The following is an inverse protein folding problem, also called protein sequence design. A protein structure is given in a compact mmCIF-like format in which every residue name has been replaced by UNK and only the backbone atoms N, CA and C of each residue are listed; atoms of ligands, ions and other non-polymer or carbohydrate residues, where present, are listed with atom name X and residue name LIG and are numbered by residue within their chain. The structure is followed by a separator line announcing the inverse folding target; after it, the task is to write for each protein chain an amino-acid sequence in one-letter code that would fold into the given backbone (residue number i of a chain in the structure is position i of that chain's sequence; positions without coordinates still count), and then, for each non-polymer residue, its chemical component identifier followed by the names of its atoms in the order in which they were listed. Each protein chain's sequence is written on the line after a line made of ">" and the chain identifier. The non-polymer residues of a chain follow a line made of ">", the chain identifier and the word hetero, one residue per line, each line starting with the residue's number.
data_IF_644811904445
#
_entry.id   IF_644811904445
#
_cell.length_a   1.000
_cell.length_b   1.000
_cell.length_c   1.000
_cell.angle_alpha   90.00
_cell.angle_beta   90.00
_cell.angle_gamma   90.00
#
_symmetry.space_group_name_H-M   'P 1'
#
loop_
_entity.id
_entity.type
_entity.pdbx_description
1 polymer ?
#
# COMPACT_ATOMS: atom_id res chain seq x y z
N UNK A 1 -12.66 -11.33 -3.91
CA UNK A 1 -11.26 -11.06 -3.23
C UNK A 1 -10.97 -9.70 -3.20
N UNK A 2 -10.99 -9.14 -1.77
CA UNK A 2 -10.92 -7.80 -1.02
C UNK A 2 -9.31 -7.54 -1.19
N UNK A 3 -8.76 -6.66 -1.80
CA UNK A 3 -7.25 -5.95 -1.84
C UNK A 3 -7.30 -5.07 -1.28
N UNK A 4 -6.55 -5.20 -0.04
CA UNK A 4 -6.24 -3.58 0.69
C UNK A 4 -4.88 -3.05 0.38
N UNK A 5 -5.00 -2.08 -0.46
CA UNK A 5 -3.67 -1.65 -0.80
C UNK A 5 -2.70 -0.68 0.27
N UNK A 6 -1.51 -0.73 0.85
CA UNK A 6 -0.68 0.02 1.37
C UNK A 6 0.34 0.60 1.02
N UNK A 7 0.50 1.68 1.30
CA UNK A 7 1.50 2.82 0.48
C UNK A 7 1.72 3.22 1.72
N UNK A 8 3.14 2.70 2.77
CA UNK A 8 3.40 2.78 3.92
C UNK A 8 3.98 4.43 4.36
N UNK A 9 3.52 4.75 5.42
CA UNK A 9 4.26 6.18 5.72
C UNK A 9 4.03 6.31 7.32
N UNK A 10 4.73 7.24 8.24
CA UNK A 10 4.28 7.62 9.33
C UNK A 10 3.74 8.63 9.73
N UNK A 11 3.51 9.68 8.46
CA UNK A 11 2.86 10.45 9.32
C UNK A 11 1.21 10.48 8.16
N UNK A 12 1.26 9.61 7.13
CA UNK A 12 0.47 9.70 6.22
C UNK A 12 0.15 7.77 5.31
N UNK A 13 -0.90 7.37 5.57
CA UNK A 13 -0.75 6.10 5.06
C UNK A 13 -2.11 5.96 3.89
N UNK A 14 -1.28 5.73 2.82
CA UNK A 14 -2.51 5.45 1.66
C UNK A 14 -3.35 3.78 2.34
N UNK A 15 -4.59 4.41 2.00
CA UNK A 15 -5.91 3.90 2.24
C UNK A 15 -6.79 4.56 2.09
N UNK A 16 -7.19 5.61 1.65
CA UNK A 16 -8.54 6.65 1.96
C UNK A 16 -8.15 7.14 3.11
N UNK A 17 -6.63 7.53 3.44
CA UNK A 17 -5.58 8.55 4.44
C UNK A 17 -6.17 8.34 5.90
N UNK A 18 -5.04 7.54 7.02
CA UNK A 18 -4.79 7.50 8.02
C UNK A 18 -3.57 8.79 8.46
N UNK A 19 -4.34 9.73 8.60
CA UNK A 19 -3.13 11.01 9.13
C UNK A 19 -3.19 11.07 10.47
N UNK A 20 -1.35 11.45 10.75
CA UNK A 20 -1.48 11.70 12.01
C UNK A 20 -0.71 13.15 12.06
N UNK A 21 -1.74 13.93 13.54
CA UNK A 21 -1.28 14.64 13.66
C UNK A 21 0.27 15.71 13.90
N UNK A 22 0.35 16.44 13.14
CA UNK A 22 2.15 17.22 13.53
C UNK A 22 2.46 17.39 14.56
N UNK A 23 3.38 17.32 15.55
CA UNK A 23 4.05 17.33 16.76
C UNK A 23 3.28 15.90 17.54
N UNK A 24 2.65 15.29 17.12
CA UNK A 24 2.51 13.59 17.77
C UNK A 24 3.32 13.10 18.17
N UNK A 25 3.54 12.78 19.71
CA UNK A 25 4.86 12.15 19.52
C UNK A 25 4.68 10.48 19.09
N UNK A 26 6.00 10.21 18.61
CA UNK A 26 5.89 9.22 17.63
C UNK A 26 5.49 7.85 17.97
N UNK A 27 5.60 6.94 19.08
CA UNK A 27 5.21 5.89 19.74
C UNK A 27 3.68 6.28 19.45
N UNK A 28 2.93 7.41 19.97
CA UNK A 28 1.70 7.64 19.67
C UNK A 28 0.82 7.44 17.91
N UNK A 29 2.16 7.71 17.31
CA UNK A 29 1.48 7.61 15.52
C UNK A 29 1.81 6.27 15.33
N UNK A 30 2.15 5.41 16.10
CA UNK A 30 2.13 4.04 15.96
C UNK A 30 1.15 3.50 16.35
N UNK A 31 0.67 4.12 17.55
CA UNK A 31 -0.90 4.05 18.57
C UNK A 31 -2.17 3.99 17.22
N UNK A 32 -2.09 5.26 16.48
CA UNK A 32 -2.96 5.79 15.51
C UNK A 32 -2.87 4.46 14.54
N UNK A 33 -1.77 4.57 13.93
CA UNK A 33 -1.81 3.53 13.07
C UNK A 33 -2.06 2.40 13.07
N UNK A 34 -2.11 1.70 14.26
CA UNK A 34 -2.77 0.15 14.90
C UNK A 34 -4.29 0.37 14.85
N UNK A 35 -4.99 1.13 15.76
CA UNK A 35 -6.40 1.36 15.83
C UNK A 35 -6.84 1.64 14.51
N UNK A 36 -6.40 2.10 13.47
CA UNK A 36 -7.28 2.67 12.37
C UNK A 36 -7.06 1.29 11.18
N UNK A 37 -5.98 0.85 11.50
CA UNK A 37 -6.23 -0.15 10.64
C UNK A 37 -6.68 -1.37 11.15
N UNK A 38 -6.83 -1.94 11.90
CA UNK A 38 -7.51 -2.70 13.04
C UNK A 38 -8.58 -2.81 12.67
N UNK A 39 -9.92 -1.38 13.20
CA UNK A 39 -10.55 -0.91 12.52
C UNK A 39 -11.42 -1.46 10.80
N UNK A 40 -10.57 -1.14 9.87
CA UNK A 40 -10.47 -0.82 8.82
C UNK A 40 -10.66 -2.36 8.52
N UNK A 41 -9.86 -3.24 8.94
CA UNK A 41 -9.49 -4.38 8.58
C UNK A 41 -10.40 -5.11 8.94
N UNK A 42 -11.20 -5.65 10.76
CA UNK A 42 -12.35 -5.58 11.15
C UNK A 42 -13.52 -5.40 10.20
N UNK A 43 -13.89 -4.56 9.59
CA UNK A 43 -14.27 -3.92 8.81
C UNK A 43 -14.75 -4.74 7.47
N UNK A 44 -13.89 -4.54 6.59
CA UNK A 44 -13.97 -4.92 5.11
C UNK A 44 -13.42 -5.89 4.86
N UNK A 45 -12.47 -6.78 5.97
CA UNK A 45 -11.85 -8.38 6.29
C UNK A 45 -11.22 -9.03 4.87
N UNK A 46 -10.05 -7.69 4.48
CA UNK A 46 -9.82 -8.11 3.25
C UNK A 46 -8.70 -9.29 3.07
N UNK A 47 -8.78 -10.44 1.91
CA UNK A 47 -8.51 -11.33 1.85
C UNK A 47 -6.61 -11.25 1.81
N UNK A 48 -6.01 -9.68 1.05
CA UNK A 48 -4.66 -10.10 0.60
C UNK A 48 -4.39 -8.10 1.18
N UNK A 49 -3.36 -8.17 1.79
CA UNK A 49 -2.76 -6.97 1.43
C UNK A 49 -1.80 -6.80 0.99
N UNK A 50 -1.87 -5.60 -0.14
CA UNK A 50 -0.85 -5.23 -0.74
C UNK A 50 0.00 -4.32 -0.61
N UNK A 51 1.19 -4.19 -0.38
CA UNK A 51 2.48 -3.43 0.44
C UNK A 51 3.54 -3.14 -0.38
N UNK A 52 3.80 -1.59 -0.22
CA UNK A 52 5.72 -2.14 -0.85
C UNK A 52 6.30 -2.19 -0.20
N UNK A 53 7.31 -2.90 -0.63
CA UNK A 53 8.96 -2.98 -0.38
C UNK A 53 9.60 -2.16 -0.11
N UNK A 54 10.01 -2.04 1.74
CA UNK A 54 11.00 -1.32 1.67
C UNK A 54 12.31 -1.25 1.20
N UNK A 55 13.12 -0.01 0.51
CA UNK A 55 14.38 0.13 -0.32
C UNK A 55 14.92 1.09 0.69
N UNK A 56 16.18 0.57 0.73
CA UNK A 56 17.23 1.47 1.57
C UNK A 56 17.61 2.71 1.21
N UNK A 57 17.45 3.22 -0.03
CA UNK A 57 17.56 4.45 -1.18
C UNK A 57 17.24 5.62 -0.66
N UNK A 58 16.12 6.01 -0.06
CA UNK A 58 15.38 7.13 -0.02
C UNK A 58 15.08 7.76 1.97
N UNK A 59 15.97 9.09 1.58
CA UNK A 59 15.78 9.51 3.03
C UNK A 59 16.18 8.93 4.33
N UNK A 60 17.60 8.72 4.47
CA UNK A 60 18.30 8.35 5.77
C UNK A 60 17.56 8.48 7.17
N UNK A 61 17.06 9.81 6.78
CA UNK A 61 16.42 10.32 8.08
C UNK A 61 15.45 10.11 8.72
N UNK A 62 14.28 9.33 7.72
CA UNK A 62 12.77 8.64 7.93
C UNK A 62 12.98 7.66 7.55
N UNK A 63 13.84 6.79 7.08
CA UNK A 63 13.84 5.30 6.76
C UNK A 63 13.75 4.33 8.05
N UNK A 64 14.21 4.93 9.31
CA UNK A 64 13.92 4.17 10.60
C UNK A 64 12.19 4.33 10.94
N UNK A 65 11.74 5.68 10.97
CA UNK A 65 10.34 5.86 11.56
C UNK A 65 9.04 5.15 10.65
N UNK A 66 9.86 5.22 8.87
CA UNK A 66 8.90 4.36 8.40
C UNK A 66 8.75 2.97 8.26
N UNK A 67 10.04 2.53 8.63
CA UNK A 67 10.01 1.03 8.76
C UNK A 67 9.37 0.57 10.15
N UNK A 68 9.21 1.34 10.95
CA UNK A 68 8.71 1.37 12.15
C UNK A 68 7.46 0.93 12.48
N UNK A 69 6.62 2.34 11.79
CA UNK A 69 5.18 2.37 11.26
C UNK A 69 4.88 1.18 10.47
N UNK A 70 6.02 0.70 9.36
CA UNK A 70 5.78 -0.78 8.35
C UNK A 70 5.08 -2.08 9.20
N UNK A 71 6.36 -2.00 10.49
CA UNK A 71 6.56 -3.06 11.04
C UNK A 71 5.12 -3.09 11.85
N UNK A 72 4.32 -1.79 12.44
CA UNK A 72 2.48 -1.90 12.95
C UNK A 72 1.69 -2.24 11.64
N UNK A 73 1.95 -1.94 10.90
CA UNK A 73 1.07 -1.99 9.55
C UNK A 73 1.17 -4.07 9.42
N UNK A 74 1.94 -4.52 9.22
CA UNK A 74 2.39 -6.18 8.92
C UNK A 74 1.87 -6.37 9.92
N UNK A 75 2.48 -6.01 11.19
CA UNK A 75 1.36 -7.03 12.52
C UNK A 75 0.54 -7.28 12.36
N UNK A 76 -0.34 -5.77 12.34
CA UNK A 76 -1.61 -5.63 12.12
C UNK A 76 -2.50 -6.51 10.93
N UNK A 77 -2.01 -6.98 9.94
CA UNK A 77 -2.29 -7.74 9.58
C UNK A 77 -2.15 -8.96 9.36
N UNK A 78 -0.97 -9.35 10.00
CA UNK A 78 -0.71 -10.64 10.26
C UNK A 78 -1.40 -11.13 11.91
N UNK A 79 -2.54 -10.56 12.60
CA UNK A 79 -2.90 -10.67 13.52
C UNK A 79 -4.41 -10.50 13.51
N UNK A 80 -4.83 -10.11 11.85
CA UNK A 80 -5.93 -10.85 11.33
C UNK A 80 -6.05 -11.56 10.58
N UNK A 81 -5.03 -12.22 10.47
CA UNK A 81 -4.64 -13.58 9.66
C UNK A 81 -4.48 -13.36 7.92
N UNK A 82 -4.42 -11.97 7.42
CA UNK A 82 -4.34 -11.23 6.38
C UNK A 82 -3.35 -11.64 5.48
N UNK A 83 -3.46 -12.58 4.66
CA UNK A 83 -2.02 -12.93 3.40
C UNK A 83 -1.35 -11.53 3.05
N UNK A 84 -0.12 -11.30 3.10
CA UNK A 84 0.98 -9.98 2.68
C UNK A 84 1.53 -10.57 1.10
N UNK A 85 1.26 -9.45 0.35
CA UNK A 85 1.59 -9.17 -0.65
C UNK A 85 2.75 -8.14 -1.22
N UNK A 86 3.91 -8.32 -1.24
CA UNK A 86 4.73 -7.33 -1.18
C UNK A 86 5.40 -7.12 -2.50
N UNK A 87 5.55 -5.72 -3.08
CA UNK A 87 6.18 -5.14 -4.47
C UNK A 87 6.91 -3.82 -4.46
N UNK A 88 7.97 -4.00 -5.37
CA UNK A 88 8.52 -3.37 -5.52
C UNK A 88 8.21 -1.73 -6.50
N UNK A 89 8.57 -0.72 -6.53
CA UNK A 89 7.79 0.06 -7.28
C UNK A 89 8.13 0.26 -8.35
N UNK A 90 8.98 -0.60 -8.70
CA UNK A 90 9.08 -0.62 -10.07
C UNK A 90 8.09 -1.83 -11.10
N UNK A 91 7.84 -2.78 -9.97
CA UNK A 91 6.55 -3.68 -10.57
C UNK A 91 5.36 -2.81 -10.34
N UNK A 92 5.04 -1.69 -9.24
CA UNK A 92 4.08 -1.63 -9.17
C UNK A 92 3.94 -0.95 -10.71
N UNK A 93 4.45 0.06 -11.09
CA UNK A 93 4.60 0.84 -12.56
C UNK A 93 4.59 -0.35 -13.90
N UNK A 94 5.37 -0.56 -13.47
CA UNK A 94 5.05 -2.39 -14.79
C UNK A 94 3.69 -2.71 -14.71
N UNK A 95 2.96 -2.87 -13.85
CA UNK A 95 1.45 -3.50 -13.74
C UNK A 95 0.59 -2.56 -14.16
N UNK A 96 0.64 -1.32 -14.29
CA UNK A 96 -0.37 -0.37 -13.67
C UNK A 96 -0.07 0.29 -15.22
N UNK A 97 0.99 0.87 -15.82
CA UNK A 97 1.41 1.88 -16.97
C UNK A 97 2.04 0.95 -17.87
N UNK A 98 2.53 -0.35 -17.47
CA UNK A 98 3.51 -1.44 -18.74
C UNK A 98 4.70 -1.09 -19.26
N UNK A 99 5.03 -0.14 -18.40
CA UNK A 99 7.07 0.15 -17.84
C UNK A 99 7.10 0.93 -16.60
N UNK A 100 8.34 0.20 -16.14
CA UNK A 100 8.83 0.58 -15.09
C UNK A 100 9.62 2.16 -14.50
N UNK A 101 9.74 2.79 -16.01
CA UNK A 101 10.29 4.23 -15.80
C UNK A 101 8.79 4.96 -15.86
N UNK A 102 7.84 4.73 -15.52
CA UNK A 102 6.83 5.54 -15.40
C UNK A 102 6.45 6.78 -14.35
N UNK A 103 6.48 7.87 -14.57
CA UNK A 103 6.00 9.09 -13.66
C UNK A 103 4.92 8.83 -12.79
N UNK A 104 5.24 9.87 -11.87
CA UNK A 104 4.03 9.64 -10.86
C UNK A 104 2.68 10.08 -11.08
N UNK A 105 2.41 11.21 -12.36
CA UNK A 105 1.14 11.45 -12.79
C UNK A 105 0.71 10.51 -14.24
N UNK A 106 1.74 9.81 -14.74
CA UNK A 106 1.07 8.48 -15.20
C UNK A 106 0.49 7.34 -14.91
N UNK A 107 0.77 7.13 -13.82
CA UNK A 107 0.10 5.98 -12.82
C UNK A 107 -1.24 6.64 -12.01
N UNK A 108 -1.05 7.41 -11.55
CA UNK A 108 -2.52 8.60 -11.20
C UNK A 108 -3.10 8.45 -12.15
N UNK A 109 -3.23 9.01 -12.90
CA UNK A 109 -3.72 9.34 -14.42
C UNK A 109 -4.29 7.75 -15.08
N UNK A 110 -3.67 6.50 -14.80
CA UNK A 110 -4.25 5.21 -15.35
C UNK A 110 -4.82 4.18 -14.22
N UNK A 111 -4.35 5.05 -12.70
CA UNK A 111 -5.85 4.77 -12.33
C UNK A 111 -6.82 5.58 -11.77
N UNK A 112 -6.60 6.62 -12.47
CA UNK A 112 -8.07 7.31 -12.46
C UNK A 112 -8.87 6.50 -13.76
N UNK A 113 -8.28 6.16 -14.72
CA UNK A 113 -8.87 5.58 -15.97
C UNK A 113 -9.27 4.08 -15.50
N UNK A 114 -8.40 3.26 -15.12
CA UNK A 114 -8.96 1.95 -14.82
C UNK A 114 -9.97 1.86 -14.03
N UNK A 115 -9.94 2.90 -12.74
CA UNK A 115 -11.33 2.74 -12.04
C UNK A 115 -12.06 3.83 -11.98
N UNK A 116 -12.01 4.17 -13.37
CA UNK A 116 -13.33 5.28 -13.79
C UNK A 116 -13.83 6.29 -12.83
N UNK A 117 -13.20 6.58 -11.86
CA UNK A 117 -12.83 7.87 -11.72
C UNK A 117 -13.00 9.15 -12.20
N UNK A 118 -13.61 10.19 -11.78
CA UNK A 118 -14.23 11.76 -12.26
C UNK A 118 -12.70 12.69 -12.48
N UNK A 119 -12.10 11.90 -11.14
CA UNK A 119 -10.94 13.03 -11.01
C UNK A 119 -9.81 11.73 -10.57
N UNK A 120 -8.66 12.49 -10.69
CA UNK A 120 -7.20 11.70 -9.84
C UNK A 120 -7.54 11.61 -8.37
N UNK A 121 -7.61 10.72 -7.57
CA UNK A 121 -7.59 10.21 -6.30
C UNK A 121 -7.13 11.51 -5.70
N UNK A 122 -7.20 11.73 -4.42
CA UNK A 122 -6.09 12.72 -3.84
C UNK A 122 -6.29 12.01 -2.08
N UNK A 123 -5.84 12.59 -1.18
CA UNK A 123 -4.32 12.85 -1.68
C UNK A 123 -3.42 11.60 -2.80
N UNK A 124 -2.50 12.12 -2.72
CA UNK A 124 -1.18 11.00 -4.02
C UNK A 124 -1.39 9.86 -3.52
N UNK A 125 -1.10 9.82 -1.97
CA UNK A 125 -0.77 8.39 -1.04
C UNK A 125 -2.30 7.84 -1.28
N UNK A 126 -3.62 7.82 -1.61
CA UNK A 126 -4.45 7.00 -1.83
C UNK A 126 -4.06 6.64 -3.40
N UNK A 127 -3.81 7.31 -4.24
CA UNK A 127 -3.49 7.15 -5.83
C UNK A 127 -2.35 5.69 -6.12
N UNK A 128 -1.16 5.87 -5.16
CA UNK A 128 -0.08 5.37 -4.71
C UNK A 128 -0.70 3.57 -4.11
N UNK A 129 -1.53 3.69 -2.97
CA UNK A 129 -2.35 2.70 -2.47
C UNK A 129 -3.05 1.86 -3.48
N UNK A 130 -3.22 2.45 -4.02
CA UNK A 130 -5.30 1.94 -4.93
C UNK A 130 -3.85 1.40 -6.25
N UNK A 131 -2.69 1.96 -6.79
CA UNK A 131 -1.93 1.02 -7.64
C UNK A 131 -1.29 0.09 -7.04
N UNK A 132 -1.16 -0.19 -5.90
CA UNK A 132 -0.46 -1.45 -5.15
C UNK A 132 -1.75 -2.14 -4.74
N UNK A 133 -2.82 -2.07 -4.76
CA UNK A 133 -3.86 -3.39 -4.85
C UNK A 133 -4.43 -3.64 -6.06
N UNK A 134 -3.80 -2.78 -7.08
CA UNK A 134 -4.16 -3.25 -8.84
C UNK A 134 -3.33 -3.75 -9.00
N UNK A 135 -1.98 -4.08 -8.83
CA UNK A 135 -0.65 -4.46 -8.86
C UNK A 135 -0.85 -6.00 -8.48
N UNK A 136 -0.82 -6.38 -7.43
CA UNK A 136 -1.66 -7.34 -6.91
C UNK A 136 -2.94 -8.43 -7.47
N UNK A 137 -3.75 -7.37 -7.80
CA UNK A 137 -5.18 -8.20 -8.22
C UNK A 137 -4.29 -8.29 -9.72
N UNK A 138 -3.27 -8.06 -10.94
CA UNK A 138 -2.77 -8.33 -11.94
C UNK A 138 -1.99 -9.53 -12.12
N UNK A 139 -0.84 -9.56 -11.11
CA UNK A 139 -0.18 -10.41 -10.37
C UNK A 139 -0.91 -11.50 -10.02
N UNK A 140 -2.01 -11.46 -9.25
CA UNK A 140 -2.50 -13.00 -8.80
C UNK A 140 -3.38 -13.35 -9.98
N UNK A 141 -3.97 -12.81 -10.65
CA UNK A 141 -4.62 -13.35 -12.01
C UNK A 141 -4.17 -14.10 -12.82
N UNK A 142 -2.84 -13.58 -12.92
CA UNK A 142 -1.52 -14.15 -13.82
C UNK A 142 -1.49 -15.69 -14.39
N UNK A 143 -0.89 -16.29 -15.10
CA UNK A 143 -0.94 -17.71 -15.10
C UNK A 143 0.72 -17.94 -14.36
N UNK A 144 1.16 -17.27 -14.04
CA UNK A 144 2.54 -16.54 -12.84
C UNK A 144 2.09 -17.05 -11.85
N UNK A 145 1.10 -16.12 -11.49
CA UNK A 145 0.60 -16.15 -10.18
C UNK A 145 -0.11 -17.31 -9.47
N UNK A 146 -0.75 -17.92 -10.68
CA UNK A 146 -1.38 -19.57 -10.54
C UNK A 146 -0.18 -20.29 -9.90
N UNK A 147 1.12 -20.26 -10.84
CA UNK A 147 1.99 -21.35 -10.89
C UNK A 147 2.71 -21.45 -9.05
N UNK A 148 3.32 -19.76 -8.74
CA UNK A 148 3.58 -19.31 -7.07
C UNK A 148 2.92 -20.08 -6.53
N UNK A 149 1.87 -20.55 -6.68
CA UNK A 149 0.92 -21.45 -5.46
C UNK A 149 0.83 -22.83 -5.49
N UNK A 150 1.62 -23.72 -6.57
CA UNK A 150 2.37 -24.53 -5.94
C UNK A 150 3.23 -25.15 -6.26
N UNK A 151 4.36 -24.24 -5.56
CA UNK A 151 5.93 -24.17 -4.81
C UNK A 151 6.13 -23.52 -3.90
#
# INVERSE_FOLDING_TARGET
>A
MIILGIDPGYAIIGYGVITTKAGTPFNKRLEIIYRELDLIMTRYKPDVMAIEKLFYNTNAKTVIDVAQARGVIVLTAQLHGIEIAEYTPLQVKQSVVGYGRAEKKQVQEMMRIMLKFDEIPKPDDTADALAMAICHAHTSGSLVGKLKKYY
#
